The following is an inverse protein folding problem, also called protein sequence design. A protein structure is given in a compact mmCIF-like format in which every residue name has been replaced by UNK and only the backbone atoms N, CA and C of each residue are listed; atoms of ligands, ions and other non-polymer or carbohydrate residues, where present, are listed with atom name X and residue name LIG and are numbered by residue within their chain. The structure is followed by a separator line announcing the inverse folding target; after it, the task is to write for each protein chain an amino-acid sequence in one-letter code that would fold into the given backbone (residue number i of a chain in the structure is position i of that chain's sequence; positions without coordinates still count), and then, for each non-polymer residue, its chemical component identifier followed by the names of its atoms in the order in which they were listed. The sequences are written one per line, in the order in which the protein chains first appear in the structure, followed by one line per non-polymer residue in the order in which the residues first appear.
data_IF_535337307145
#
_entry.id   IF_535337307145
#
_cell.length_a   1.000
_cell.length_b   1.000
_cell.length_c   1.000
_cell.angle_alpha   90.00
_cell.angle_beta   90.00
_cell.angle_gamma   90.00
#
_symmetry.space_group_name_H-M   'P 1'
#
loop_
_entity.id
_entity.type
_entity.pdbx_description
1 polymer ?
#
# COMPACT_ATOMS: atom_id res chain seq x y z
N UNK A 1 7.14 -15.16 15.66
CA UNK A 1 6.49 -14.07 15.74
C UNK A 1 5.57 -13.95 14.93
N UNK A 2 4.39 -13.71 14.67
CA UNK A 2 3.46 -13.10 13.59
C UNK A 2 3.14 -11.53 13.23
N UNK A 3 3.64 -11.32 12.47
CA UNK A 3 3.83 -9.27 12.48
C UNK A 3 2.63 -9.55 11.64
N UNK A 4 1.51 -8.68 12.26
CA UNK A 4 0.33 -8.21 11.52
C UNK A 4 0.30 -7.52 10.05
N UNK A 5 -0.29 -8.73 9.26
CA UNK A 5 0.03 -8.89 7.73
C UNK A 5 -0.88 -7.81 6.94
N UNK A 6 -0.47 -6.53 6.67
CA UNK A 6 -1.07 -5.58 5.87
C UNK A 6 -1.76 -5.60 4.18
N UNK A 7 -0.55 -6.54 3.66
CA UNK A 7 -0.84 -6.69 2.15
C UNK A 7 -2.24 -7.58 1.89
N UNK A 8 -2.53 -8.80 2.80
CA UNK A 8 -3.52 -9.48 2.53
C UNK A 8 -4.51 -9.72 3.70
N UNK A 9 -4.78 -8.68 5.03
CA UNK A 9 -5.71 -8.58 5.51
C UNK A 9 -7.03 -9.03 5.32
N UNK A 10 -7.22 -8.40 4.42
CA UNK A 10 -8.67 -8.25 3.57
C UNK A 10 -8.60 -9.51 2.64
N UNK A 11 -7.88 -10.37 2.25
CA UNK A 11 -7.68 -11.76 1.73
C UNK A 11 -8.76 -12.74 2.54
N UNK A 12 -10.01 -13.33 1.71
CA UNK A 12 -11.24 -14.04 2.26
C UNK A 12 -12.25 -13.54 2.61
N UNK A 13 -12.01 -12.25 2.93
CA UNK A 13 -13.21 -11.38 3.22
C UNK A 13 -14.51 -11.29 2.03
N UNK A 14 -15.39 -11.56 2.28
CA UNK A 14 -16.74 -11.70 1.41
C UNK A 14 -16.68 -10.41 0.39
N UNK A 15 -17.07 -10.57 -0.36
CA UNK A 15 -16.77 -9.61 -1.60
C UNK A 15 -15.67 -8.82 -1.72
N UNK A 16 -14.45 -9.10 -1.30
CA UNK A 16 -13.59 -7.87 -1.23
C UNK A 16 -13.08 -7.36 -2.40
N UNK A 17 -12.95 -7.61 -3.21
CA UNK A 17 -13.43 -7.55 -4.65
C UNK A 17 -14.25 -5.89 -4.73
N UNK A 18 -15.03 -6.00 -4.35
CA UNK A 18 -15.88 -4.52 -4.12
C UNK A 18 -15.10 -3.48 -3.96
N UNK A 19 -15.79 -2.50 -4.33
CA UNK A 19 -15.17 -0.94 -3.68
C UNK A 19 -15.87 -0.61 -2.40
N UNK A 20 -16.97 -1.06 -2.12
CA UNK A 20 -17.72 -0.50 -1.11
C UNK A 20 -17.09 -1.35 0.23
N UNK A 21 -16.41 -2.46 0.08
CA UNK A 21 -15.95 -3.36 0.77
C UNK A 21 -14.97 -3.31 1.39
N UNK A 22 -13.38 -2.30 0.21
CA UNK A 22 -12.27 -2.14 0.40
C UNK A 22 -12.52 -0.51 0.97
N UNK A 23 -13.28 0.40 0.67
CA UNK A 23 -13.78 1.43 1.32
C UNK A 23 -14.15 1.38 2.87
N UNK A 24 -14.76 0.26 3.14
CA UNK A 24 -15.05 -0.07 4.54
C UNK A 24 -14.36 -0.55 5.37
N UNK A 25 -13.45 -0.88 4.91
CA UNK A 25 -12.23 -1.84 5.76
C UNK A 25 -10.85 -1.09 5.89
N UNK A 26 -11.08 0.38 5.53
CA UNK A 26 -9.88 1.21 5.25
C UNK A 26 -9.68 1.59 4.35
N UNK A 27 -9.83 1.42 2.99
CA UNK A 27 -9.24 1.20 2.05
C UNK A 27 -9.80 3.08 1.53
N UNK A 28 -8.63 3.34 0.67
CA UNK A 28 -8.48 4.73 0.40
C UNK A 28 -8.46 6.13 1.92
N UNK A 29 -8.68 5.64 2.70
CA UNK A 29 -7.86 6.63 3.67
C UNK A 29 -6.39 7.02 3.35
N UNK A 30 -6.18 6.80 3.64
CA UNK A 30 -4.62 7.18 3.37
C UNK A 30 -4.67 8.10 1.85
N UNK A 31 -4.83 8.04 1.17
CA UNK A 31 -5.12 8.34 -0.47
C UNK A 31 -5.82 9.52 -0.06
N UNK A 32 -7.17 9.50 0.85
CA UNK A 32 -7.54 10.52 0.97
C UNK A 32 -7.21 11.85 1.89
N UNK A 33 -6.41 11.18 2.84
CA UNK A 33 -5.49 11.62 3.88
C UNK A 33 -4.19 12.74 2.83
N UNK A 34 -4.42 12.37 2.33
CA UNK A 34 -2.32 12.65 1.45
C UNK A 34 -2.93 14.06 0.22
N UNK A 35 -4.38 13.09 -0.20
CA UNK A 35 -4.70 14.60 -1.25
C UNK A 35 -5.65 16.05 -0.62
N UNK A 36 -6.58 15.71 0.44
CA UNK A 36 -7.06 16.14 1.89
C UNK A 36 -5.94 17.24 2.16
N UNK A 37 -5.15 16.50 2.85
CA UNK A 37 -3.97 17.25 4.02
C UNK A 37 -3.31 18.10 2.61
N UNK A 38 -3.00 17.37 1.73
CA UNK A 38 -2.52 18.47 0.59
C UNK A 38 -1.04 18.45 0.97
N UNK A 39 -0.46 17.04 1.38
CA UNK A 39 1.25 16.84 1.04
C UNK A 39 1.88 16.84 0.58
N UNK A 40 2.77 17.80 0.53
CA UNK A 40 4.09 17.96 -0.84
C UNK A 40 4.89 16.61 -1.20
N UNK A 41 4.85 16.46 -2.29
CA UNK A 41 5.45 14.93 -2.92
C UNK A 41 6.44 14.46 -2.16
N UNK A 42 7.55 15.69 -2.25
CA UNK A 42 8.75 15.68 -1.74
C UNK A 42 8.60 15.19 -0.51
N UNK A 43 7.72 15.17 0.53
CA UNK A 43 7.61 14.67 1.66
C UNK A 43 6.69 13.16 1.85
N UNK A 44 6.27 13.13 0.68
CA UNK A 44 5.72 11.70 0.44
C UNK A 44 7.14 10.91 -0.10
N UNK A 45 7.90 11.17 -0.99
CA UNK A 45 9.13 10.39 -1.12
C UNK A 45 10.15 10.06 -0.17
N UNK A 46 10.19 11.29 0.77
CA UNK A 46 11.02 11.17 1.79
C UNK A 46 10.54 10.14 2.85
N UNK A 47 9.24 9.83 3.47
CA UNK A 47 8.61 9.00 3.85
C UNK A 47 8.31 7.80 3.22
N UNK A 48 8.61 7.21 1.92
CA UNK A 48 8.67 6.03 1.24
C UNK A 48 10.33 5.55 1.61
N UNK A 49 11.15 6.75 1.69
CA UNK A 49 12.86 6.38 1.57
C UNK A 49 13.01 5.75 3.07
N UNK A 50 12.61 6.31 4.05
CA UNK A 50 12.93 5.99 5.29
C UNK A 50 12.35 4.64 5.40
N UNK A 51 10.65 4.43 4.96
CA UNK A 51 10.49 3.08 5.65
C UNK A 51 11.41 1.74 4.48
N UNK A 52 12.56 2.32 4.12
CA UNK A 52 13.01 1.32 3.47
C UNK A 52 12.22 0.32 2.38
N UNK A 53 11.39 0.58 1.72
CA UNK A 53 10.63 -0.37 1.38
C UNK A 53 11.53 -0.61 -0.43
N UNK A 54 11.89 -1.82 -0.79
CA UNK A 54 12.66 -2.43 -1.95
C UNK A 54 11.52 -2.79 -2.62
N UNK A 55 12.02 -2.72 -4.21
CA UNK A 55 11.47 -3.39 -5.19
C UNK A 55 10.78 -5.00 -5.23
N UNK A 56 9.76 -5.02 -5.17
CA UNK A 56 9.37 -6.34 -4.70
C UNK A 56 9.19 -7.49 -5.76
N UNK A 57 9.52 -6.87 -7.42
CA UNK A 57 9.66 -7.44 -8.43
C UNK A 57 11.15 -8.38 -8.15
N UNK A 58 11.20 -9.49 -8.34
CA UNK A 58 12.61 -10.45 -9.09
C UNK A 58 13.48 -10.00 -9.95
N UNK A 59 14.47 -9.28 -10.24
CA UNK A 59 15.59 -8.36 -10.88
C UNK A 59 15.33 -9.82 -11.81
N UNK A 60 14.61 -8.93 -13.38
CA UNK A 60 15.05 -9.78 -14.58
C UNK A 60 16.29 -9.71 -15.46
N UNK A 61 17.27 -11.08 -14.52
CA UNK A 61 18.40 -11.14 -15.70
C UNK A 61 18.41 -11.53 -16.99
N UNK A 62 18.28 -10.67 -17.82
CA UNK A 62 18.25 -11.28 -19.39
C UNK A 62 19.45 -11.51 -19.30
N UNK A 63 19.07 -13.63 -19.99
CA UNK A 63 20.75 -14.06 -20.20
C UNK A 63 20.91 -13.45 -21.55
N UNK A 64 22.63 -13.00 -21.75
CA UNK A 64 23.27 -12.24 -22.30
C UNK A 64 23.91 -13.18 -23.73
#
# INVERSE_FOLDING_TARGET
MFVNGVTLQNRGLPDSHRLSVYAGTGGYDALRRVLLDSMAPDQIISEVKKSALRGRGAPVSLPG
#
